data_IF_386215605754
#
_entry.id   IF_386215605754
#
_cell.length_a   1.000
_cell.length_b   1.000
_cell.length_c   1.000
_cell.angle_alpha   90.00
_cell.angle_beta   90.00
_cell.angle_gamma   90.00
#
_symmetry.space_group_name_H-M   'P 1'
#
loop_
_entity.id
_entity.type
_entity.pdbx_description
1 polymer ?
#
# COMPACT_ATOMS: atom_id res chain seq x y z
N UNK A 1 37.33 18.18 3.80
CA UNK A 1 36.46 17.02 3.29
C UNK A 1 36.09 17.04 1.72
N UNK A 2 35.65 16.41 1.06
CA UNK A 2 35.30 16.26 -0.21
C UNK A 2 33.73 17.53 -0.38
N UNK A 3 33.91 18.42 -1.21
CA UNK A 3 32.77 19.14 -1.39
C UNK A 3 32.36 18.86 -3.06
N UNK A 4 31.18 18.52 -3.08
CA UNK A 4 30.53 18.63 -4.58
C UNK A 4 29.58 19.69 -4.72
N UNK A 5 29.62 20.77 -5.83
CA UNK A 5 28.29 21.60 -6.19
C UNK A 5 26.99 20.57 -6.43
N UNK A 6 26.10 20.93 -5.93
CA UNK A 6 24.87 20.44 -6.32
C UNK A 6 23.74 21.17 -6.48
N UNK A 7 22.67 20.78 -7.48
CA UNK A 7 21.93 21.80 -8.38
C UNK A 7 20.50 20.98 -7.09
N UNK A 8 19.97 21.64 -6.70
CA UNK A 8 18.41 21.13 -5.84
C UNK A 8 17.86 22.05 -6.59
N UNK A 9 17.02 20.91 -7.71
CA UNK A 9 15.29 20.97 -8.74
C UNK A 9 14.44 21.67 -7.53
N UNK A 10 13.88 22.28 -7.32
CA UNK A 10 12.67 22.02 -5.67
C UNK A 10 11.38 22.93 -6.46
N UNK A 11 10.20 21.96 -6.57
CA UNK A 11 9.47 22.06 -6.83
C UNK A 11 8.49 23.19 -6.04
N UNK A 12 8.23 24.46 -6.67
CA UNK A 12 7.66 25.34 -5.75
C UNK A 12 6.50 26.09 -6.03
N UNK A 13 5.17 25.87 -4.90
CA UNK A 13 4.15 26.95 -5.30
C UNK A 13 3.55 27.73 -3.94
N UNK A 14 2.99 28.72 -4.15
CA UNK A 14 2.18 29.75 -3.10
C UNK A 14 0.86 30.00 -3.58
N UNK A 15 -0.28 29.24 -3.25
CA UNK A 15 -1.48 29.38 -3.53
C UNK A 15 -1.74 30.91 -3.80
N UNK A 16 -1.01 31.59 -2.88
CA UNK A 16 -1.53 33.02 -2.61
C UNK A 16 -1.04 34.27 -3.47
N UNK A 17 -0.14 33.97 -4.31
CA UNK A 17 0.58 34.35 -5.14
C UNK A 17 0.81 33.49 -6.43
N UNK A 18 1.15 32.11 -6.62
CA UNK A 18 1.46 31.57 -7.85
C UNK A 18 -0.09 31.34 -8.75
N UNK A 19 0.24 31.75 -9.36
CA UNK A 19 -1.09 30.89 -10.69
C UNK A 19 -0.66 29.45 -10.49
N UNK A 20 0.41 28.95 -10.68
CA UNK A 20 1.01 27.58 -11.32
C UNK A 20 1.82 27.37 -10.73
N UNK A 21 2.04 26.26 -10.23
CA UNK A 21 3.39 25.65 -9.82
C UNK A 21 4.34 25.79 -10.79
N UNK A 22 5.87 26.05 -10.04
CA UNK A 22 7.48 25.97 -10.73
C UNK A 22 8.20 25.39 -10.40
N UNK A 23 9.76 25.27 -10.88
CA UNK A 23 10.57 24.94 -10.11
C UNK A 23 11.89 25.48 -10.08
N UNK A 24 12.21 25.71 -8.97
CA UNK A 24 13.77 26.69 -8.82
C UNK A 24 14.88 26.36 -8.08
N UNK A 25 15.74 26.78 -9.21
CA UNK A 25 16.92 25.78 -8.67
C UNK A 25 18.20 26.37 -7.70
N UNK A 26 18.77 25.60 -6.67
CA UNK A 26 19.24 26.48 -5.86
C UNK A 26 20.67 25.29 -5.87
N UNK A 27 21.76 26.18 -6.39
CA UNK A 27 23.33 25.48 -5.98
C UNK A 27 24.01 25.60 -4.91
N UNK A 28 24.33 24.37 -4.10
CA UNK A 28 25.21 24.65 -2.85
C UNK A 28 26.07 23.56 -2.83
N UNK A 29 27.14 23.92 -2.21
CA UNK A 29 28.56 23.03 -2.06
C UNK A 29 27.62 22.37 -0.71
N UNK A 30 28.06 21.11 -1.13
CA UNK A 30 28.02 19.95 -0.13
C UNK A 30 28.93 18.68 0.66
N UNK A 31 29.70 18.30 1.42
CA UNK A 31 30.21 17.33 2.17
C UNK A 31 28.72 15.88 2.27
N UNK A 32 30.11 15.10 2.14
CA UNK A 32 29.81 13.69 2.06
C UNK A 32 28.63 13.52 3.80
N UNK A 33 27.44 12.96 3.68
CA UNK A 33 26.95 12.65 5.02
C UNK A 33 26.28 13.64 5.00
N UNK A 34 25.88 15.10 4.28
CA UNK A 34 24.66 15.81 4.41
C UNK A 34 23.44 14.98 3.95
N UNK A 35 22.18 15.16 4.36
CA UNK A 35 20.86 14.80 4.41
C UNK A 35 20.44 15.58 2.98
N UNK A 36 19.36 15.74 2.59
CA UNK A 36 18.36 16.11 2.14
C UNK A 36 17.91 17.16 2.91
N UNK A 37 17.48 16.66 4.01
CA UNK A 37 16.57 17.78 4.62
C UNK A 37 17.99 18.85 5.25
N UNK A 38 19.07 18.38 5.91
CA UNK A 38 20.07 18.82 5.69
C UNK A 38 20.33 20.34 4.70
N UNK A 39 20.51 20.20 3.53
CA UNK A 39 20.08 20.84 1.93
C UNK A 39 19.08 21.52 2.35
N UNK A 40 17.66 21.14 2.28
CA UNK A 40 16.74 21.92 2.66
C UNK A 40 16.73 23.21 3.27
N UNK A 41 17.21 22.84 4.97
CA UNK A 41 17.62 23.76 5.52
C UNK A 41 18.46 24.64 5.42
N UNK A 42 19.64 24.50 4.81
CA UNK A 42 20.81 25.18 4.61
C UNK A 42 19.82 26.40 3.28
N UNK A 43 19.43 26.10 2.32
CA UNK A 43 18.57 26.57 1.31
C UNK A 43 17.48 27.90 1.69
N UNK A 44 16.73 27.05 2.71
CA UNK A 44 15.92 27.88 3.32
C UNK A 44 16.42 28.88 4.04
N UNK A 45 17.58 28.85 5.13
CA UNK A 45 18.74 29.90 6.19
C UNK A 45 18.83 30.61 5.46
N UNK A 46 19.79 30.56 4.37
CA UNK A 46 20.39 31.20 3.43
C UNK A 46 20.57 32.22 2.12
N UNK A 47 19.32 30.81 1.62
CA UNK A 47 19.23 30.98 -0.13
C UNK A 47 17.35 31.64 -0.39
N UNK A 48 16.78 30.76 0.19
CA UNK A 48 15.07 31.45 -0.18
C UNK A 48 14.14 31.30 1.14
N UNK A 49 14.17 31.67 2.43
CA UNK A 49 13.17 31.84 3.90
C UNK A 49 12.14 31.45 3.22
N UNK A 50 11.10 31.50 2.26
CA UNK A 50 10.02 31.64 1.98
C UNK A 50 9.99 29.92 1.97
N UNK A 51 10.57 28.91 1.54
CA UNK A 51 10.71 27.49 1.14
C UNK A 51 9.96 26.73 2.33
N UNK A 52 9.08 26.09 1.68
CA UNK A 52 8.29 25.67 2.95
C UNK A 52 8.16 23.89 2.60
N UNK A 53 8.44 23.11 3.66
CA UNK A 53 8.01 21.98 4.02
C UNK A 53 8.55 21.60 5.62
N UNK A 54 7.70 20.04 5.42
CA UNK A 54 7.42 19.33 6.87
C UNK A 54 8.99 18.61 7.58
N UNK A 55 8.99 18.83 8.91
CA UNK A 55 10.28 18.41 9.25
C UNK A 55 10.09 18.54 11.14
N UNK A 56 10.33 17.64 11.44
CA UNK A 56 10.65 17.29 12.74
C UNK A 56 12.00 16.49 13.75
N UNK A 57 11.29 15.55 13.77
CA UNK A 57 12.25 14.56 14.66
C UNK A 57 13.63 14.44 14.00
N UNK A 58 14.12 14.34 12.34
CA UNK A 58 15.50 14.34 12.08
C UNK A 58 16.06 12.84 12.06
N UNK A 59 15.62 11.88 12.76
CA UNK A 59 15.73 10.54 12.98
C UNK A 59 15.26 9.25 12.42
N UNK A 60 14.28 10.14 11.43
CA UNK A 60 13.30 8.50 10.43
C UNK A 60 12.50 8.27 11.31
N UNK A 61 11.66 8.93 12.12
CA UNK A 61 10.73 8.24 12.96
C UNK A 61 9.33 8.61 12.71
N UNK A 62 9.17 10.26 12.54
CA UNK A 62 7.83 10.65 12.35
C UNK A 62 7.11 10.98 11.19
N UNK A 63 7.63 10.74 10.41
CA UNK A 63 7.39 10.10 8.80
C UNK A 63 6.99 12.18 8.35
N UNK A 64 7.21 12.76 9.05
CA UNK A 64 6.57 14.69 8.51
C UNK A 64 7.53 14.72 7.19
N UNK A 65 8.95 14.72 7.40
CA UNK A 65 9.76 15.02 6.06
C UNK A 65 9.98 14.41 4.91
N UNK A 66 8.84 13.02 4.60
CA UNK A 66 8.60 12.47 3.41
C UNK A 66 8.08 13.71 2.29
N UNK A 67 9.07 13.26 1.03
CA UNK A 67 9.07 14.10 -0.35
C UNK A 67 9.34 13.28 -1.53
N UNK A 68 8.76 13.63 -2.29
CA UNK A 68 9.66 13.01 -3.73
C UNK A 68 11.18 13.51 -4.05
N UNK A 69 11.99 12.35 -4.61
CA UNK A 69 13.20 12.98 -4.63
C UNK A 69 13.77 11.95 -5.90
N UNK A 70 14.06 12.56 -6.80
CA UNK A 70 14.50 11.74 -8.04
C UNK A 70 13.50 11.09 -8.57
N UNK A 71 12.02 11.53 -8.13
CA UNK A 71 10.74 11.01 -8.75
C UNK A 71 10.42 9.78 -8.14
N UNK A 72 10.97 9.49 -6.77
CA UNK A 72 10.52 8.55 -5.48
C UNK A 72 10.45 8.96 -4.33
N UNK A 73 9.66 8.79 -3.18
CA UNK A 73 9.23 9.03 -1.93
C UNK A 73 9.93 8.29 -1.14
N UNK A 74 10.48 9.35 -0.57
CA UNK A 74 11.62 9.36 0.41
C UNK A 74 11.44 10.16 1.73
N UNK A 75 12.63 10.06 2.69
CA UNK A 75 12.55 10.82 3.98
C UNK A 75 13.81 11.80 3.56
N UNK A 76 13.89 13.03 3.77
CA UNK A 76 14.63 13.74 3.68
C UNK A 76 15.57 13.88 4.57
N UNK A 77 15.22 13.35 5.90
CA UNK A 77 15.96 13.54 6.79
C UNK A 77 16.85 12.01 7.03
N UNK A 78 16.64 11.02 6.14
CA UNK A 78 17.49 9.97 6.32
C UNK A 78 18.17 9.75 5.14
N UNK A 79 17.62 10.08 3.95
CA UNK A 79 18.27 9.89 2.39
C UNK A 79 19.54 11.18 2.60
N UNK A 80 20.71 10.46 2.17
CA UNK A 80 21.93 11.38 2.01
C UNK A 80 22.11 11.71 0.56
N UNK A 81 22.58 13.49 0.71
CA UNK A 81 22.56 13.83 -0.91
C UNK A 81 23.67 13.07 -1.81
N UNK A 82 24.69 12.20 -1.13
CA UNK A 82 25.46 11.87 -1.94
C UNK A 82 25.36 10.01 -2.84
N UNK A 83 23.75 9.89 -2.00
CA UNK A 83 23.59 8.83 -2.29
C UNK A 83 22.58 8.64 -3.58
N UNK A 84 21.88 10.37 -4.07
CA UNK A 84 20.99 10.46 -4.87
C UNK A 84 21.86 11.59 -6.24
N UNK A 85 23.01 11.32 -6.11
CA UNK A 85 24.05 12.23 -7.07
C UNK A 85 24.26 11.10 -8.38
N UNK A 86 23.99 10.93 -9.37
CA UNK A 86 24.85 10.27 -10.27
C UNK A 86 25.87 9.90 -10.58
N UNK A 87 25.85 9.68 -12.03
CA UNK A 87 27.51 9.34 -12.10
C UNK A 87 28.33 10.89 -12.86
N UNK A 88 28.88 10.85 -13.59
CA UNK A 88 29.99 11.90 -13.59
C UNK A 88 29.15 12.92 -14.70
N UNK A 89 29.00 14.35 -14.01
CA UNK A 89 28.07 15.39 -14.25
C UNK A 89 27.43 16.32 -13.76
N UNK A 90 26.76 17.28 -14.40
CA UNK A 90 26.04 17.99 -13.34
C UNK A 90 25.23 17.25 -12.51
N UNK A 91 25.40 17.38 -10.87
CA UNK A 91 24.48 16.70 -10.17
C UNK A 91 23.35 17.72 -9.98
N UNK A 92 22.39 17.69 -10.38
CA UNK A 92 20.46 17.45 -10.05
C UNK A 92 20.02 17.10 -9.21
N UNK A 93 19.62 17.23 -8.43
CA UNK A 93 18.69 16.32 -7.54
C UNK A 93 17.27 17.44 -7.46
N UNK A 94 15.98 16.48 -8.14
CA UNK A 94 14.87 17.10 -8.46
C UNK A 94 13.87 16.57 -7.12
N UNK A 95 13.56 17.64 -6.00
CA UNK A 95 12.87 17.69 -4.90
C UNK A 95 11.27 18.08 -5.04
N UNK A 96 10.36 16.61 -5.31
CA UNK A 96 8.87 16.78 -4.98
C UNK A 96 8.00 16.81 -3.82
N UNK A 97 6.58 17.34 -3.56
CA UNK A 97 5.89 17.08 -2.90
C UNK A 97 5.45 15.34 -3.52
N UNK A 98 4.93 15.06 -1.91
CA UNK A 98 4.18 13.33 -1.92
C UNK A 98 3.33 13.61 -3.12
N UNK A 99 3.05 13.01 -4.03
CA UNK A 99 1.72 12.79 -5.00
C UNK A 99 0.83 11.94 -4.09
N UNK A 100 -0.59 12.34 -5.34
CA UNK A 100 -1.54 11.65 -5.01
C UNK A 100 -2.58 12.96 -3.59
N UNK A 101 -1.29 13.58 -3.05
CA UNK A 101 -2.07 14.73 -1.92
C UNK A 101 -2.38 15.54 -2.48
N UNK A 102 -3.23 16.96 -2.23
CA UNK A 102 -3.08 18.16 -2.89
C UNK A 102 -1.96 18.81 -1.79
N UNK A 103 -1.20 19.75 -3.16
CA UNK A 103 -0.32 20.18 -2.34
C UNK A 103 -0.81 22.08 -1.82
N UNK A 104 -0.69 22.30 -0.62
CA UNK A 104 -0.81 23.26 0.03
C UNK A 104 0.11 24.64 0.03
N UNK A 105 1.21 23.78 0.12
CA UNK A 105 2.54 24.93 -0.64
C UNK A 105 3.75 24.58 -0.54
N UNK A 106 4.63 24.83 -2.01
CA UNK A 106 6.09 24.11 -1.95
C UNK A 106 6.28 22.34 -1.46
N UNK A 107 6.56 22.34 -0.60
CA UNK A 107 6.49 20.78 -0.62
C UNK A 107 5.82 19.87 0.44
N UNK A 108 5.01 20.78 0.84
CA UNK A 108 3.75 20.82 2.31
C UNK A 108 2.21 20.03 1.40
N UNK A 109 2.07 19.27 1.79
CA UNK A 109 1.10 18.50 0.98
C UNK A 109 -0.34 18.42 2.17
N UNK A 110 -1.71 18.51 2.00
CA UNK A 110 -2.81 17.76 2.85
C UNK A 110 -2.43 16.25 3.20
N UNK A 111 -2.60 15.84 3.95
CA UNK A 111 -2.87 14.56 4.72
C UNK A 111 -3.98 14.42 5.30
N UNK A 112 -4.95 15.13 5.49
CA UNK A 112 -6.34 14.86 5.85
C UNK A 112 -6.65 13.25 5.25
N UNK A 113 -6.76 13.78 4.28
CA UNK A 113 -7.86 12.32 3.09
C UNK A 113 -7.01 11.05 3.67
N UNK A 114 -5.89 10.79 4.81
CA UNK A 114 -5.37 9.32 4.62
C UNK A 114 -5.45 9.03 6.40
N UNK A 115 -5.79 10.64 7.08
CA UNK A 115 -6.36 10.49 8.42
C UNK A 115 -7.93 10.10 8.59
N UNK A 116 -8.63 10.90 7.17
CA UNK A 116 -9.65 10.62 7.88
C UNK A 116 -10.44 9.17 7.03
N UNK A 117 -9.37 8.46 6.31
CA UNK A 117 -10.06 7.21 5.69
C UNK A 117 -9.47 6.25 6.89
N UNK A 118 -8.43 6.77 8.07
CA UNK A 118 -8.04 5.70 9.12
C UNK A 118 -9.26 5.83 10.16
N UNK A 119 -9.82 6.79 9.98
CA UNK A 119 -10.91 7.06 11.35
C UNK A 119 -12.44 6.40 10.82
N UNK A 120 -12.37 6.24 9.15
CA UNK A 120 -13.55 5.74 8.43
C UNK A 120 -13.56 4.48 8.80
N UNK A 121 -11.91 3.82 8.84
CA UNK A 121 -11.84 2.09 8.65
C UNK A 121 -11.82 1.55 10.23
N UNK A 122 -12.16 2.34 11.11
CA UNK A 122 -11.44 1.37 12.44
C UNK A 122 -10.20 1.14 13.07
N UNK A 123 -9.36 2.19 12.50
CA UNK A 123 -8.11 2.41 12.86
C UNK A 123 -7.74 1.91 14.49
N UNK A 124 -8.02 1.38 15.26
CA UNK A 124 -8.44 1.33 16.71
C UNK A 124 -8.41 -0.07 17.46
N UNK A 125 -7.54 -0.51 18.66
CA UNK A 125 -8.02 -1.76 18.92
C UNK A 125 -9.62 -1.16 19.64
N UNK A 126 -10.62 -1.90 19.92
CA UNK A 126 -11.63 -2.45 21.01
C UNK A 126 -11.53 -3.18 21.31
N UNK A 127 -11.33 -3.13 22.47
CA UNK A 127 -10.54 -3.92 23.84
C UNK A 127 -11.46 -5.12 23.90
N UNK A 128 -10.87 -6.30 23.79
CA UNK A 128 -11.40 -7.93 25.02
C UNK A 128 -11.77 -7.68 25.68
N UNK A 129 -11.27 -6.43 26.47
CA UNK A 129 -12.00 -7.16 28.11
C UNK A 129 -12.72 -5.83 28.32
N UNK A 130 -13.75 -6.61 29.52
CA UNK A 130 -14.77 -5.30 29.85
C UNK A 130 -13.98 -4.44 30.26
N UNK A 131 -15.02 -3.15 30.13
CA UNK A 131 -13.93 -1.60 30.53
C UNK A 131 -13.94 -1.71 32.35
N UNK A 132 -14.83 -2.22 33.01
CA UNK A 132 -14.43 -2.11 34.61
C UNK A 132 -12.98 -3.36 35.10
N UNK A 133 -12.60 -3.67 34.10
CA UNK A 133 -11.05 -4.28 33.72
C UNK A 133 -10.75 -3.73 33.58
N UNK A 134 -10.50 -2.91 32.39
CA UNK A 134 -9.26 -1.72 31.80
C UNK A 134 -8.96 -0.89 33.63
N UNK A 135 -7.12 -0.93 32.70
CA UNK A 135 -6.13 -0.10 33.99
C UNK A 135 -6.38 -1.16 35.04
N UNK A 136 -6.65 -2.17 35.79
CA UNK A 136 -6.44 -3.14 36.48
C UNK A 136 -4.66 -3.73 36.19
N UNK A 137 -4.46 -3.81 35.06
CA UNK A 137 -3.32 -4.94 34.66
C UNK A 137 -3.01 -4.66 33.45
N UNK A 138 -1.61 -4.87 32.34
CA UNK A 138 -1.44 -5.13 31.19
C UNK A 138 -2.42 -6.50 30.49
N UNK A 139 -2.88 -6.52 29.22
CA UNK A 139 -3.13 -7.43 28.79
C UNK A 139 -2.10 -7.91 27.94
N UNK A 140 -1.86 -9.83 28.65
CA UNK A 140 -0.73 -10.58 28.02
C UNK A 140 -1.13 -10.63 26.95
N UNK A 141 0.16 -10.67 25.95
CA UNK A 141 -0.10 -10.88 24.77
C UNK A 141 1.41 -11.64 24.32
N UNK A 142 1.01 -12.83 23.71
CA UNK A 142 2.63 -13.67 23.63
C UNK A 142 3.31 -13.68 22.56
N UNK A 143 4.61 -13.50 22.23
CA UNK A 143 5.59 -13.50 21.21
C UNK A 143 5.17 -13.58 19.79
N UNK A 144 4.92 -14.95 20.01
CA UNK A 144 4.36 -15.39 18.74
C UNK A 144 3.01 -14.30 18.05
N UNK A 145 2.27 -14.11 18.82
CA UNK A 145 0.98 -13.28 18.81
C UNK A 145 1.38 -11.41 18.21
N UNK A 146 2.53 -10.91 19.26
CA UNK A 146 2.89 -10.18 18.90
C UNK A 146 3.90 -9.49 17.34
N UNK A 147 4.69 -10.85 16.92
CA UNK A 147 5.28 -11.24 16.13
C UNK A 147 4.52 -10.81 14.76
N UNK A 148 3.24 -11.52 14.77
CA UNK A 148 2.26 -11.12 13.80
C UNK A 148 1.94 -9.78 13.22
N UNK A 149 1.72 -8.92 14.38
CA UNK A 149 1.98 -7.42 13.94
C UNK A 149 2.82 -6.52 13.88
N UNK A 150 3.91 -7.18 14.07
CA UNK A 150 5.30 -6.01 14.67
C UNK A 150 5.86 -5.57 13.26
N UNK A 151 5.33 -5.89 12.11
CA UNK A 151 6.39 -4.63 10.95
C UNK A 151 5.19 -4.07 10.74
N UNK A 152 3.55 -4.41 10.89
CA UNK A 152 2.73 -3.83 10.35
C UNK A 152 2.74 -2.61 11.22
N UNK A 153 2.82 -2.96 12.80
CA UNK A 153 3.19 -1.36 13.65
C UNK A 153 4.36 -0.72 14.20
N UNK A 154 4.91 -0.71 12.60
CA UNK A 154 6.35 0.35 12.56
C UNK A 154 6.02 1.12 11.89
N UNK A 155 4.49 1.01 10.72
CA UNK A 155 4.34 2.61 10.38
C UNK A 155 3.89 3.80 11.07
N UNK A 156 5.09 4.48 10.59
CA UNK A 156 4.75 5.74 11.07
C UNK A 156 4.37 7.16 9.93
N UNK A 157 3.12 6.37 9.24
CA UNK A 157 2.26 7.52 8.68
C UNK A 157 2.88 8.52 7.55
N UNK A 158 4.13 8.04 7.04
CA UNK A 158 4.49 9.20 6.41
C UNK A 158 4.23 9.21 5.18
N UNK A 159 3.12 8.41 4.37
CA UNK A 159 2.85 8.84 3.16
C UNK A 159 3.08 8.44 2.21
N UNK A 160 4.21 7.76 2.26
CA UNK A 160 4.90 7.28 0.97
C UNK A 160 4.62 6.23 0.02
N UNK A 161 4.23 5.27 0.77
CA UNK A 161 3.20 4.34 -0.29
C UNK A 161 1.83 4.69 -0.60
N UNK A 162 1.34 6.00 -0.11
CA UNK A 162 0.17 6.59 -0.94
C UNK A 162 0.36 7.21 -2.08
N UNK A 163 1.30 8.06 -1.75
CA UNK A 163 2.48 8.93 -3.00
C UNK A 163 2.54 7.90 -4.16
N UNK A 164 3.04 6.63 -4.11
CA UNK A 164 3.79 5.93 -5.08
C UNK A 164 2.66 4.83 -5.71
N UNK A 165 1.15 4.89 -4.91
CA UNK A 165 0.26 3.92 -5.46
C UNK A 165 -0.11 4.95 -6.53
N UNK A 166 -0.40 3.58 -7.97
CA UNK A 166 -0.79 3.87 -8.68
C UNK A 166 -2.65 4.05 -8.50
N UNK A 167 -3.12 2.89 -7.98
CA UNK A 167 -4.85 3.16 -7.91
C UNK A 167 -5.15 4.88 -6.85
N UNK A 168 -4.19 4.86 -5.96
CA UNK A 168 -5.29 6.90 -5.91
C UNK A 168 -4.46 7.56 -6.93
N UNK A 169 -4.08 7.71 -8.23
CA UNK A 169 -3.92 8.25 -8.99
C UNK A 169 -4.87 8.53 -10.35
N UNK A 170 -5.95 6.91 -10.07
CA UNK A 170 -6.99 6.62 -11.05
C UNK A 170 -7.86 7.08 -9.85
N UNK A 171 -8.33 6.28 -8.76
CA UNK A 171 -9.50 6.16 -7.81
C UNK A 171 -8.79 6.78 -6.64
N UNK A 172 -9.28 8.09 -6.05
CA UNK A 172 -9.08 8.98 -5.13
C UNK A 172 -10.05 8.58 -4.14
N UNK A 173 -11.03 7.84 -4.23
CA UNK A 173 -11.83 6.44 -3.45
C UNK A 173 -11.44 5.93 -2.37
N UNK A 174 -10.12 4.87 -3.16
CA UNK A 174 -9.70 4.01 -3.07
C UNK A 174 -9.21 3.56 -1.23
N UNK A 175 -9.41 3.08 -0.08
CA UNK A 175 -9.08 3.07 0.48
C UNK A 175 -7.84 3.23 1.43
N UNK A 176 -6.99 3.31 0.38
CA UNK A 176 -5.75 3.42 0.05
C UNK A 176 -4.43 2.30 1.01
N UNK A 177 -2.89 1.93 1.37
CA UNK A 177 -2.37 1.30 1.27
C UNK A 177 -2.06 1.49 2.37
N UNK A 178 -1.73 2.77 3.18
CA UNK A 178 -1.60 3.03 5.22
C UNK A 178 -2.93 2.22 5.99
N UNK A 179 -4.24 2.40 4.94
CA UNK A 179 -5.80 2.13 5.94
C UNK A 179 -5.04 0.69 6.01
N UNK A 180 -4.85 -0.21 4.62
CA UNK A 180 -4.73 -1.28 4.50
C UNK A 180 -4.09 -1.85 5.56
N UNK A 181 -2.88 -1.62 5.90
CA UNK A 181 -1.34 -2.17 6.69
C UNK A 181 -2.08 -1.76 8.07
N UNK A 182 -2.78 -1.00 8.20
CA UNK A 182 -3.43 -0.20 9.76
C UNK A 182 -4.37 -1.83 10.13
N UNK A 183 -6.02 -1.71 9.10
CA UNK A 183 -6.36 -3.02 9.60
C UNK A 183 -5.67 -4.25 9.47
N UNK A 184 -4.80 -4.61 8.49
CA UNK A 184 -3.85 -6.06 9.07
C UNK A 184 -3.58 -6.17 9.88
N UNK A 185 -3.19 -5.00 10.90
CA UNK A 185 -2.51 -4.80 12.14
C UNK A 185 -3.13 -4.97 13.04
N UNK A 186 -4.60 -4.57 12.94
CA UNK A 186 -5.81 -4.37 14.16
C UNK A 186 -6.30 -5.31 14.07
N UNK A 187 -6.60 -6.45 12.84
CA UNK A 187 -7.20 -7.66 12.43
C UNK A 187 -6.51 -9.10 13.35
N UNK A 188 -5.17 -8.75 13.30
CA UNK A 188 -4.31 -9.40 14.00
C UNK A 188 -3.95 -9.50 15.02
N UNK A 189 -4.42 -8.16 15.79
CA UNK A 189 -3.98 -8.05 16.79
C UNK A 189 -5.06 -8.62 18.29
N UNK A 190 -4.38 -9.69 19.05
CA UNK A 190 -5.63 -10.25 19.67
C UNK A 190 -6.27 -9.71 21.16
N UNK A 191 -5.69 -8.12 21.00
CA UNK A 191 -6.44 -7.51 22.02
C UNK A 191 -7.52 -6.81 21.60
N UNK A 192 -7.75 -6.74 20.10
CA UNK A 192 -8.84 -5.92 19.32
C UNK A 192 -10.25 -7.18 18.76
N UNK A 193 -11.30 -6.28 18.93
CA UNK A 193 -12.19 -7.64 18.39
C UNK A 193 -13.11 -7.09 17.47
N UNK A 194 -12.70 -5.57 16.48
CA UNK A 194 -13.57 -5.71 15.11
C UNK A 194 -13.18 -6.05 13.89
N UNK A 195 -12.08 -7.11 13.98
CA UNK A 195 -11.59 -7.70 13.01
C UNK A 195 -12.68 -7.89 12.13
N UNK A 196 -14.26 -8.97 11.97
CA UNK A 196 -14.93 -8.69 11.18
C UNK A 196 -15.48 -7.58 10.55
N UNK A 197 -15.89 -6.35 11.34
CA UNK A 197 -16.66 -5.10 11.11
C UNK A 197 -15.58 -4.21 10.69
N UNK A 198 -14.26 -4.64 10.57
CA UNK A 198 -12.86 -3.82 9.82
C UNK A 198 -13.22 -4.34 8.66
N UNK A 199 -12.57 -5.81 8.70
CA UNK A 199 -12.88 -6.78 7.38
C UNK A 199 -13.85 -5.97 6.53
N UNK A 200 -15.10 -6.49 6.57
CA UNK A 200 -16.47 -5.47 6.17
C UNK A 200 -15.92 -4.39 5.25
N UNK A 201 -15.35 -3.56 6.10
CA UNK A 201 -15.22 -2.10 5.87
C UNK A 201 -14.81 -1.57 5.01
N UNK A 202 -13.39 -2.51 4.54
CA UNK A 202 -12.42 -2.54 4.18
C UNK A 202 -12.49 -3.46 2.69
N UNK A 203 -13.47 -4.15 2.77
CA UNK A 203 -13.92 -4.90 1.84
C UNK A 203 -14.95 -4.80 0.97
N UNK A 204 -15.10 -3.25 1.08
CA UNK A 204 -16.42 -2.72 0.35
C UNK A 204 -16.17 -2.58 -0.70
N UNK A 205 -16.81 -1.41 -1.67
CA UNK A 205 -16.60 -0.86 -2.88
C UNK A 205 -15.54 -0.09 -2.31
N UNK A 206 -14.45 0.25 -3.70
CA UNK A 206 -13.20 1.30 -3.78
C UNK A 206 -12.70 0.53 -1.98
N UNK A 207 -12.66 -0.50 -1.74
CA UNK A 207 -11.60 -1.17 -0.83
C UNK A 207 -10.25 -2.13 -1.27
N UNK A 208 -10.27 -3.17 -0.48
CA UNK A 208 -9.16 -3.88 -0.64
C UNK A 208 -9.37 -4.25 -1.88
N UNK A 209 -9.89 -4.69 -2.79
CA UNK A 209 -10.00 -5.68 -3.86
C UNK A 209 -9.60 -4.28 -5.23
N UNK A 210 -9.95 -3.33 -4.60
CA UNK A 210 -9.06 -2.16 -5.93
C UNK A 210 -7.48 -2.03 -6.53
N UNK A 211 -7.14 -2.52 -4.99
CA UNK A 211 -5.76 -3.12 -5.80
C UNK A 211 -5.00 -3.22 -6.65
N UNK A 212 -4.34 -3.25 -7.33
CA UNK A 212 -3.79 -3.13 -8.65
C UNK A 212 -2.34 -4.05 -8.70
N UNK A 213 -2.20 -4.56 -7.36
CA UNK A 213 -0.95 -5.05 -7.29
C UNK A 213 0.40 -4.97 -8.24
N UNK A 214 0.75 -3.12 -8.10
CA UNK A 214 1.97 -2.74 -8.19
C UNK A 214 3.10 -2.73 -7.39
N UNK A 215 3.28 -3.40 -6.53
CA UNK A 215 3.83 -3.38 -5.17
C UNK A 215 4.66 -2.49 -5.30
N UNK A 216 4.52 -0.90 -5.66
CA UNK A 216 4.69 0.47 -5.47
C UNK A 216 5.04 1.02 -3.96
N UNK A 217 4.31 0.11 -3.46
CA UNK A 217 3.95 0.70 -2.02
C UNK A 217 4.80 0.20 -0.91
N UNK A 218 5.02 -0.91 -1.35
CA UNK A 218 6.13 -1.60 -0.56
C UNK A 218 7.46 -1.46 -0.99
N UNK A 219 7.75 -1.33 -2.07
CA UNK A 219 9.42 -1.16 -2.41
C UNK A 219 9.67 0.26 -2.30
N UNK A 220 8.79 1.15 -1.86
CA UNK A 220 8.73 2.65 -1.40
C UNK A 220 8.58 2.63 -0.07
N UNK A 221 8.29 1.80 0.64
CA UNK A 221 7.94 1.94 2.42
C UNK A 221 9.24 2.48 2.86
N UNK A 222 9.62 3.43 3.49
CA UNK A 222 10.25 4.07 4.21
C UNK A 222 10.51 2.93 5.54
N UNK A 223 10.28 2.15 5.78
CA UNK A 223 10.13 1.08 7.32
C UNK A 223 10.80 -0.27 6.59
N UNK A 224 10.27 -0.49 5.44
CA UNK A 224 10.38 -1.53 4.83
C UNK A 224 9.26 -2.93 5.08
N UNK A 225 7.96 -2.04 5.63
CA UNK A 225 6.95 -2.84 5.94
C UNK A 225 6.48 -3.91 4.59
N UNK A 226 6.18 -4.98 5.03
CA UNK A 226 5.44 -5.94 3.63
C UNK A 226 4.23 -5.65 3.88
N UNK A 227 3.72 -4.76 3.08
CA UNK A 227 2.39 -4.20 2.98
C UNK A 227 1.78 -5.12 1.99
N UNK A 228 2.44 -5.50 1.04
CA UNK A 228 1.27 -6.16 -0.32
C UNK A 228 0.82 -7.28 0.72
N UNK A 229 1.97 -8.43 1.51
CA UNK A 229 1.55 -9.80 2.20
C UNK A 229 0.36 -8.94 3.28
N UNK A 230 0.40 -8.00 3.79
CA UNK A 230 -0.28 -7.91 4.61
C UNK A 230 -2.21 -7.70 4.04
N UNK A 231 -2.12 -6.80 2.52
CA UNK A 231 -3.37 -6.88 1.96
C UNK A 231 -3.36 -8.19 1.14
N UNK A 232 -2.71 -9.24 1.13
CA UNK A 232 -3.31 -10.49 0.16
C UNK A 232 -4.00 -11.68 1.76
N UNK A 233 -2.75 -11.31 2.99
CA UNK A 233 -3.85 -11.76 4.24
C UNK A 233 -5.29 -11.27 4.26
N UNK A 234 -5.64 -9.89 4.57
CA UNK A 234 -6.51 -9.32 3.98
C UNK A 234 -8.08 -10.31 3.56
N UNK A 235 -7.41 -10.24 2.18
CA UNK A 235 -8.23 -10.49 1.31
C UNK A 235 -8.75 -12.21 1.33
N UNK A 236 -7.49 -12.78 1.75
CA UNK A 236 -7.17 -14.22 2.34
C UNK A 236 -8.75 -14.58 3.61
N UNK A 237 -8.72 -13.71 4.64
CA UNK A 237 -9.33 -13.65 5.50
C UNK A 237 -10.92 -13.51 5.21
N UNK A 238 -11.06 -12.19 4.30
CA UNK A 238 -12.28 -12.04 3.66
C UNK A 238 -12.83 -13.42 2.73
N UNK A 239 -12.14 -14.35 2.21
CA UNK A 239 -12.70 -15.45 1.36
C UNK A 239 -12.98 -16.34 2.32
N UNK A 240 -12.35 -16.56 3.46
CA UNK A 240 -12.41 -17.63 4.50
C UNK A 240 -13.56 -17.29 5.71
N UNK A 241 -13.94 -16.32 5.58
CA UNK A 241 -15.34 -15.51 6.39
C UNK A 241 -16.61 -15.61 5.61
N UNK A 242 -16.66 -16.34 3.95
CA UNK A 242 -17.18 -16.08 3.06
C UNK A 242 -17.61 -14.52 2.86
N UNK A 243 -17.07 -13.72 2.63
CA UNK A 243 -17.34 -12.00 2.16
C UNK A 243 -16.78 -11.97 0.81
N UNK A 244 -17.74 -12.41 -0.37
CA UNK A 244 -17.59 -12.65 -1.60
C UNK A 244 -18.84 -12.09 -2.21
N UNK A 245 -19.23 -11.35 -1.69
CA UNK A 245 -20.46 -10.28 -2.47
C UNK A 245 -20.02 -9.03 -2.63
N UNK A 246 -18.77 -8.78 -2.80
CA UNK A 246 -18.26 -7.43 -3.67
C UNK A 246 -18.33 -7.58 -5.10
N UNK A 247 -18.42 -6.76 -5.71
CA UNK A 247 -17.92 -6.73 -7.25
C UNK A 247 -16.57 -7.53 -7.63
N UNK A 248 -15.41 -6.79 -6.57
CA UNK A 248 -14.10 -7.87 -6.22
C UNK A 248 -13.79 -8.66 -6.06
N UNK A 249 -14.72 -9.09 -4.86
CA UNK A 249 -14.23 -10.44 -4.56
C UNK A 249 -15.00 -11.61 -5.82
N UNK A 250 -16.20 -11.44 -6.15
CA UNK A 250 -16.38 -12.48 -7.01
C UNK A 250 -15.88 -11.88 -8.66
N UNK A 251 -15.12 -10.91 -8.79
CA UNK A 251 -14.43 -11.18 -9.69
C UNK A 251 -12.60 -12.23 -9.63
N UNK A 252 -12.66 -11.92 -8.72
CA UNK A 252 -11.43 -12.60 -8.19
C UNK A 252 -11.69 -14.69 -8.23
N UNK A 253 -12.34 -14.82 -7.41
CA UNK A 253 -12.87 -15.99 -7.00
C UNK A 253 -13.48 -16.62 -8.77
N UNK A 254 -14.19 -15.93 -9.92
CA UNK A 254 -14.53 -16.11 -11.00
C UNK A 254 -13.28 -16.72 -12.09
N UNK A 255 -12.12 -15.62 -11.69
CA UNK A 255 -10.47 -15.82 -11.92
C UNK A 255 -10.01 -17.16 -11.62
N UNK A 256 -10.25 -17.13 -9.99
CA UNK A 256 -9.68 -18.70 -9.67
C UNK A 256 -10.04 -19.70 -10.04
N UNK A 257 -11.90 -19.58 -10.23
CA UNK A 257 -11.98 -20.88 -10.67
C UNK A 257 -11.84 -21.25 -12.06
N UNK A 258 -11.63 -20.27 -13.14
CA UNK A 258 -11.47 -20.50 -14.70
C UNK A 258 -10.11 -21.40 -14.32
N UNK A 259 -9.37 -20.47 -13.71
CA UNK A 259 -7.87 -21.24 -13.75
C UNK A 259 -7.54 -22.20 -13.19
N UNK A 260 -8.40 -23.04 -12.03
CA UNK A 260 -8.47 -24.05 -11.37
C UNK A 260 -9.05 -25.04 -12.77
N UNK A 261 -10.13 -24.93 -13.10
CA UNK A 261 -11.04 -25.90 -13.77
C UNK A 261 -10.71 -25.63 -15.52
N UNK A 262 -9.80 -25.08 -15.54
CA UNK A 262 -9.29 -25.29 -17.55
C UNK A 262 -7.94 -24.25 -17.60
N UNK A 263 -7.49 -23.73 -16.82
CA UNK A 263 -6.05 -23.10 -16.87
C UNK A 263 -6.18 -21.79 -17.52
N UNK A 264 -7.08 -21.43 -17.75
CA UNK A 264 -7.17 -20.09 -18.83
C UNK A 264 -8.86 -19.42 -18.90
N UNK A 265 -8.59 -17.85 -18.63
CA UNK A 265 -9.90 -16.96 -18.28
C UNK A 265 -11.21 -16.94 -19.30
N UNK A 266 -12.27 -17.39 -18.72
CA UNK A 266 -13.08 -17.45 -19.70
C UNK A 266 -13.76 -15.64 -19.74
N UNK A 267 -13.25 -14.97 -20.41
CA UNK A 267 -13.45 -13.58 -20.60
C UNK A 267 -14.84 -13.17 -20.62
N UNK A 268 -15.31 -13.74 -21.64
CA UNK A 268 -16.53 -13.84 -22.09
C UNK A 268 -17.67 -14.11 -20.80
N UNK A 269 -17.76 -14.94 -20.24
CA UNK A 269 -18.14 -15.11 -18.48
C UNK A 269 -17.77 -14.57 -17.82
N UNK A 270 -16.99 -13.88 -17.68
CA UNK A 270 -16.46 -13.03 -16.36
C UNK A 270 -16.83 -11.11 -16.47
N UNK A 271 -17.55 -10.94 -17.21
CA UNK A 271 -18.41 -9.83 -16.85
C UNK A 271 -19.34 -10.15 -15.88
N UNK A 272 -19.97 -11.31 -16.38
CA UNK A 272 -21.70 -11.74 -15.93
C UNK A 272 -21.60 -12.48 -14.36
N UNK A 273 -20.19 -12.98 -13.97
CA UNK A 273 -19.61 -13.55 -13.33
C UNK A 273 -19.03 -12.72 -12.06
N UNK A 274 -18.81 -11.24 -12.60
CA UNK A 274 -18.34 -10.55 -11.73
C UNK A 274 -19.61 -9.12 -11.40
N UNK A 275 -19.95 -9.05 -12.67
CA UNK A 275 -21.58 -7.44 -12.45
C UNK A 275 -22.52 -7.89 -12.61
N UNK A 276 -22.99 -9.31 -12.76
CA UNK A 276 -24.45 -9.55 -12.67
C UNK A 276 -24.82 -9.37 -14.25
N UNK A 277 -25.82 -9.84 -13.97
CA UNK A 277 -26.66 -9.89 -15.64
C UNK A 277 -27.04 -8.21 -15.77
N UNK A 278 -27.45 -7.22 -15.19
CA UNK A 278 -28.02 -6.05 -14.97
C UNK A 278 -26.56 -4.75 -15.11
N UNK A 279 -25.62 -5.40 -14.50
CA UNK A 279 -24.58 -4.38 -14.25
C UNK A 279 -23.13 -5.21 -15.57
N UNK A 280 -23.76 -5.96 -16.77
CA UNK A 280 -23.00 -6.56 -17.43
C UNK A 280 -23.44 -5.28 -18.53
N UNK A 281 -24.91 -5.41 -18.58
CA UNK A 281 -26.08 -4.53 -19.71
C UNK A 281 -25.00 -3.45 -20.13
N UNK A 282 -24.60 -2.71 -19.09
CA UNK A 282 -23.46 -1.27 -19.57
C UNK A 282 -22.12 -1.75 -20.38
N UNK A 283 -21.56 -3.08 -20.53
CA UNK A 283 -20.20 -3.05 -21.59
C UNK A 283 -21.23 -3.85 -22.54
N UNK A 284 -21.98 -3.69 -22.70
CA UNK A 284 -22.74 -3.94 -24.34
C UNK A 284 -22.35 -2.95 -25.34
N UNK A 285 -22.01 -1.63 -25.44
CA UNK A 285 -21.25 -0.95 -26.62
C UNK A 285 -19.98 -0.97 -26.52
N UNK A 286 -19.23 -1.69 -25.63
CA UNK A 286 -17.96 -2.18 -25.34
C UNK A 286 -17.57 -3.28 -26.57
N UNK A 287 -18.71 -4.40 -26.03
CA UNK A 287 -18.57 -5.62 -26.86
C UNK A 287 -19.17 -5.45 -28.51
N UNK A 288 -19.67 -4.98 -28.31
CA UNK A 288 -20.28 -4.47 -30.41
C UNK A 288 -19.06 -3.89 -31.01
N UNK A 289 -18.58 -2.59 -30.44
CA UNK A 289 -16.79 -2.50 -30.77
C UNK A 289 -15.58 -3.35 -30.64
N UNK A 290 -15.55 -4.05 -29.66
CA UNK A 290 -14.72 -5.43 -29.71
C UNK A 290 -15.31 -6.03 -31.21
N UNK A 291 -16.31 -6.46 -31.45
CA UNK A 291 -16.75 -7.47 -32.16
C UNK A 291 -16.83 -7.00 -33.62
N UNK A 292 -16.80 -5.67 -34.27
CA UNK A 292 -16.61 -4.92 -35.28
C UNK A 292 -15.07 -4.72 -35.73
N UNK A 293 -13.91 -4.68 -34.48
CA UNK A 293 -12.73 -4.85 -34.95
C UNK A 293 -12.13 -6.32 -34.79
N UNK A 294 -13.09 -7.07 -34.78
CA UNK A 294 -12.51 -8.58 -35.04
C UNK A 294 -11.50 -8.78 -33.20
N UNK A 295 -11.95 -8.31 -32.43
CA UNK A 295 -11.17 -8.68 -31.25
C UNK A 295 -11.74 -9.34 -30.10
N UNK A 296 -12.61 -9.73 -30.57
CA UNK A 296 -13.77 -10.56 -29.76
C UNK A 296 -12.66 -11.66 -28.66
N UNK A 297 -13.20 -12.30 -27.63
CA UNK A 297 -12.39 -13.63 -26.60
C UNK A 297 -13.18 -14.78 -27.46
N UNK A 298 -12.40 -15.60 -27.17
CA UNK A 298 -13.37 -16.85 -27.48
C UNK A 298 -14.16 -17.43 -27.03
N UNK A 299 -15.66 -17.87 -27.63
CA UNK A 299 -16.69 -17.86 -27.05
C UNK A 299 -16.75 -19.52 -26.14
N UNK A 300 -15.47 -20.43 -26.24
CA UNK A 300 -15.32 -21.38 -25.82
C UNK A 300 -13.62 -21.37 -25.23
N UNK A 301 -13.30 -21.68 -24.47
CA UNK A 301 -12.02 -21.78 -24.00
C UNK A 301 -11.78 -23.51 -23.92
N UNK A 302 -10.80 -24.21 -24.11
CA UNK A 302 -10.55 -25.60 -23.98
C UNK A 302 -9.76 -25.68 -22.79
N UNK A 303 -9.57 -26.65 -22.15
CA UNK A 303 -8.71 -26.63 -21.09
C UNK A 303 -6.97 -26.72 -21.52
N UNK A 304 -5.98 -26.36 -20.76
CA UNK A 304 -4.52 -26.80 -21.44
C UNK A 304 -4.25 -27.90 -21.12
N UNK A 305 -3.18 -29.02 -21.80
CA UNK A 305 -2.63 -29.75 -21.84
C UNK A 305 -2.78 -30.79 -20.79
N UNK A 306 -2.13 -29.90 -19.68
CA UNK A 306 -1.61 -30.48 -18.41
C UNK A 306 -2.60 -30.26 -17.67
N UNK A 307 -3.89 -29.89 -17.42
CA UNK A 307 -4.47 -29.28 -16.33
C UNK A 307 -4.65 -29.84 -15.58
N UNK A 308 -4.52 -31.54 -15.63
CA UNK A 308 -4.22 -31.92 -14.31
C UNK A 308 -3.68 -31.99 -13.06
N UNK A 309 -2.62 -31.70 -13.45
CA UNK A 309 -1.29 -30.64 -12.67
C UNK A 309 -1.27 -29.73 -12.09
N UNK A 310 -2.40 -29.00 -12.58
CA UNK A 310 -2.63 -27.73 -11.81
C UNK A 310 -3.80 -27.65 -10.77
N UNK A 311 -4.64 -28.70 -11.36
CA UNK A 311 -5.58 -29.59 -10.17
C UNK A 311 -5.15 -30.22 -8.77
N UNK A 312 -3.99 -30.85 -9.27
CA UNK A 312 -3.10 -31.45 -8.57
C UNK A 312 -2.48 -30.53 -7.73
N UNK A 313 -1.86 -29.05 -7.93
CA UNK A 313 -1.33 -28.22 -7.16
C UNK A 313 -2.44 -27.84 -6.39
N UNK A 314 -3.53 -27.57 -6.65
CA UNK A 314 -4.91 -26.63 -6.16
C UNK A 314 -5.08 -27.50 -4.70
N UNK A 315 -5.58 -29.35 -5.23
CA UNK A 315 -5.74 -30.13 -3.92
C UNK A 315 -4.46 -30.05 -3.30
N UNK A 316 -3.01 -30.13 -3.57
CA UNK A 316 -2.31 -29.85 -2.45
C UNK A 316 -1.87 -28.87 -1.52
N UNK A 317 -2.27 -27.46 -2.10
CA UNK A 317 -2.89 -26.67 -1.87
C UNK A 317 -3.74 -26.65 -0.40
N UNK A 318 -4.89 -26.99 -0.81
CA UNK A 318 -5.78 -27.69 -0.02
C UNK A 318 -5.87 -28.44 1.25
N UNK A 319 -5.22 -29.58 0.59
CA UNK A 319 -4.62 -30.22 2.32
C UNK A 319 -3.57 -29.51 3.03
N UNK A 320 -2.50 -28.92 2.58
CA UNK A 320 -1.40 -27.94 3.66
C UNK A 320 -2.27 -27.01 4.33
N UNK A 321 -3.85 -26.38 3.95
CA UNK A 321 -4.36 -25.47 4.88
C UNK A 321 -5.04 -26.00 5.71
N UNK A 322 -6.09 -27.42 5.38
CA UNK A 322 -6.06 -28.07 6.40
C UNK A 322 -5.48 -28.46 7.16
N UNK A 323 -4.21 -29.39 7.27
CA UNK A 323 -2.97 -29.19 7.48
C UNK A 323 -2.75 -28.22 8.31
N UNK A 324 -2.64 -27.17 8.13
CA UNK A 324 -2.38 -26.12 9.05
C UNK A 324 -3.40 -25.19 10.20
N UNK A 325 -4.79 -25.89 9.39
CA UNK A 325 -5.98 -24.96 10.07
C UNK A 325 -6.26 -26.13 11.29
N UNK A 326 -5.78 -27.29 11.22
CA UNK A 326 -5.88 -28.73 12.47
C UNK A 326 -4.99 -28.14 13.30
N UNK A 327 -3.65 -28.22 12.54
CA UNK A 327 -2.41 -27.40 14.00
C UNK A 327 -2.70 -25.92 14.42
N UNK A 328 -3.74 -25.28 14.08
CA UNK A 328 -4.03 -24.35 14.87
C UNK A 328 -5.19 -24.03 15.36
N UNK A 329 -6.03 -25.32 15.75
CA UNK A 329 -7.15 -25.59 16.01
C UNK A 329 -7.10 -25.59 17.94
N UNK A 330 -8.25 -24.49 18.35
CA UNK A 330 -7.51 -24.05 20.45
C UNK A 330 -7.40 -25.38 21.30
N UNK A 331 -7.48 -26.24 21.02
CA UNK A 331 -7.11 -27.81 22.20
C UNK A 331 -5.63 -27.17 22.27
N UNK A 332 -4.90 -26.55 21.22
CA UNK A 332 -3.14 -27.07 21.39
C UNK A 332 -2.95 -25.26 20.87
N UNK A 333 -1.97 -24.59 21.79
CA UNK A 333 -1.65 -23.09 21.49
C UNK A 333 -1.53 -22.64 20.37
N UNK A 334 -1.86 -21.20 19.82
CA UNK A 334 -1.80 -20.83 18.38
C UNK A 334 -0.33 -21.08 18.39
N UNK A 335 -0.01 -21.76 17.24
CA UNK A 335 1.65 -21.23 16.56
C UNK A 335 1.52 -20.65 15.92
N UNK A 336 2.20 -19.72 15.22
CA UNK A 336 2.40 -18.42 14.37
C UNK A 336 2.40 -19.08 12.98
N UNK A 337 2.08 -19.05 12.17
CA UNK A 337 1.73 -19.18 10.80
C UNK A 337 3.10 -18.35 10.47
N UNK A 338 4.74 -19.14 10.20
CA UNK A 338 5.49 -18.50 9.88
C UNK A 338 5.39 -17.81 8.04
N UNK A 339 6.00 -16.65 8.34
CA UNK A 339 5.47 -15.99 6.82
C UNK A 339 6.10 -16.69 5.39
N UNK A 340 5.33 -16.45 4.72
CA UNK A 340 5.26 -17.72 3.48
C UNK A 340 6.59 -17.13 2.79
N UNK A 341 7.24 -16.50 2.94
CA UNK A 341 8.69 -15.60 2.13
C UNK A 341 9.59 -15.64 3.34
N UNK A 342 11.19 -16.33 3.11
CA UNK A 342 12.36 -15.53 3.79
C UNK A 342 12.37 -14.34 3.80
N UNK A 343 12.59 -13.96 4.42
CA UNK A 343 12.89 -12.09 5.01
C UNK A 343 14.55 -12.29 4.36
N UNK A 344 14.66 -12.05 2.89
CA UNK A 344 16.00 -11.91 2.31
C UNK A 344 16.46 -10.86 3.47
N UNK A 345 17.57 -11.15 4.11
CA UNK A 345 18.51 -10.17 4.82
C UNK A 345 19.32 -9.97 3.68
N UNK A 346 19.64 -8.64 3.35
CA UNK A 346 20.99 -7.96 2.75
C UNK A 346 21.61 -7.33 4.15
#
# INVERSE_FOLDING_TARGET
MERREVSFRIYRYNPQVDRTPFYDNFRIAVEKGITILRALNHIKEHLEPRLTFRAFCQAGICGSCAVRINGVSKLACTTQVWDELGGDGEHTILIEPLNNLEVVRDLVVDINPIMDKLKENYSWVKPAIPQEKMGRKEHIVSDGEFEAINAASDCILCGSCYSECSMMEVNRSYISPPVLVKAFRMNNDSRDTLACERLERVSSDHGLWDCAHCHKCMEHCTKNIPIMDGIHRLREEAFERGMTDSEGARHAQAFFDDIRDVGRLREVTLPLRTKGMIGSLGMVPLAVKMGLKGRTPPLWVRPIPDIDRVSEIYSRLEASREDAAEASNPSHGRTPLSPPYPVGGK
#
